data_IF_308739616502
#
_entry.id   IF_308739616502
#
_cell.length_a   1.000
_cell.length_b   1.000
_cell.length_c   1.000
_cell.angle_alpha   90.00
_cell.angle_beta   90.00
_cell.angle_gamma   90.00
#
_symmetry.space_group_name_H-M   'P 1'
#
loop_
_entity.id
_entity.type
_entity.pdbx_description
1 polymer ?
#
# COMPACT_ATOMS: atom_id res chain seq x y z
N UNK A 1 -11.14 -1.38 14.88
CA UNK A 1 -9.75 -0.78 15.15
C UNK A 1 -9.73 -0.06 13.73
N UNK A 2 -9.86 1.60 13.56
CA UNK A 2 -9.69 2.32 12.54
C UNK A 2 -8.60 3.48 13.08
N UNK A 3 -7.77 3.91 12.00
CA UNK A 3 -6.46 4.92 11.71
C UNK A 3 -6.20 5.53 10.50
N UNK A 4 -5.56 6.08 10.50
CA UNK A 4 -4.79 6.70 9.28
C UNK A 4 -3.04 6.53 9.19
N UNK A 5 -2.77 6.22 8.50
CA UNK A 5 -0.98 6.80 8.00
C UNK A 5 -0.66 6.87 6.69
N UNK A 6 0.36 7.81 6.36
CA UNK A 6 0.56 7.85 5.24
C UNK A 6 1.89 7.70 4.36
N UNK A 7 1.43 6.83 3.53
CA UNK A 7 2.85 6.09 2.63
C UNK A 7 3.63 6.84 1.76
N UNK A 8 4.42 6.44 1.77
CA UNK A 8 5.78 7.46 1.11
C UNK A 8 6.48 6.80 -0.37
N UNK A 9 5.63 6.42 -1.12
CA UNK A 9 5.91 5.45 -2.15
C UNK A 9 6.94 6.54 -2.81
N UNK A 10 8.75 5.83 -3.25
CA UNK A 10 9.18 6.35 -3.92
C UNK A 10 9.46 5.82 -5.13
N UNK A 11 9.32 6.06 -6.48
CA UNK A 11 9.64 5.56 -7.52
C UNK A 11 10.74 5.40 -8.01
N UNK A 12 11.17 3.93 -8.37
CA UNK A 12 12.45 3.16 -9.32
C UNK A 12 13.74 2.86 -7.75
N UNK A 13 13.34 3.00 -6.55
CA UNK A 13 14.38 3.00 -4.80
C UNK A 13 15.02 1.80 -5.07
N UNK A 14 13.96 0.53 -5.59
CA UNK A 14 14.74 -0.95 -5.25
C UNK A 14 14.62 -1.89 -6.22
N UNK A 15 14.22 -1.50 -7.03
CA UNK A 15 13.84 -2.52 -8.39
C UNK A 15 12.05 -2.37 -8.97
N UNK A 16 13.01 -2.18 -10.57
CA UNK A 16 11.41 -1.53 -11.50
C UNK A 16 11.69 -2.33 -12.33
N UNK A 17 11.14 -2.97 -12.52
CA UNK A 17 11.17 -3.80 -14.44
C UNK A 17 10.12 -3.16 -15.15
N UNK A 18 10.16 -2.14 -15.96
CA UNK A 18 9.42 -2.44 -16.89
C UNK A 18 9.40 -2.90 -18.01
N UNK A 19 8.65 -4.04 -17.78
CA UNK A 19 8.28 -4.36 -19.64
C UNK A 19 7.56 -3.51 -20.04
N UNK A 20 8.02 -2.87 -21.42
CA UNK A 20 7.34 -2.47 -22.27
C UNK A 20 5.89 -3.45 -22.72
N UNK A 21 4.54 -3.32 -22.02
CA UNK A 21 3.71 -4.11 -22.80
C UNK A 21 3.55 -3.54 -24.06
N UNK A 22 2.89 -4.92 -24.72
CA UNK A 22 2.54 -4.38 -26.13
C UNK A 22 1.79 -3.33 -26.64
N UNK A 23 1.02 -2.51 -25.78
CA UNK A 23 -0.08 -1.76 -25.73
C UNK A 23 -0.16 -0.71 -24.63
N UNK A 24 -0.59 0.25 -24.26
CA UNK A 24 -0.84 1.43 -23.19
C UNK A 24 -0.29 2.87 -23.37
N UNK A 25 -0.54 3.45 -22.25
CA UNK A 25 0.53 4.49 -22.20
C UNK A 25 1.95 4.51 -21.88
N UNK A 26 2.74 5.39 -21.92
CA UNK A 26 3.94 5.67 -21.34
C UNK A 26 4.18 5.69 -19.97
N UNK A 27 5.75 5.60 -19.62
CA UNK A 27 5.56 6.01 -18.14
C UNK A 27 5.26 7.67 -18.26
N UNK A 28 4.55 7.97 -17.19
CA UNK A 28 4.44 9.36 -16.76
C UNK A 28 4.38 8.96 -14.89
N UNK A 29 3.97 10.44 -14.58
CA UNK A 29 3.21 10.48 -13.46
C UNK A 29 2.46 10.02 -12.05
N UNK A 30 1.75 9.48 -13.52
CA UNK A 30 0.31 8.57 -12.71
C UNK A 30 0.29 7.64 -13.30
N UNK A 31 0.55 7.42 -14.52
CA UNK A 31 0.41 5.83 -15.63
C UNK A 31 1.70 4.97 -15.35
N UNK A 32 1.68 3.58 -15.50
CA UNK A 32 2.80 2.86 -15.98
C UNK A 32 2.18 2.27 -16.97
N UNK A 33 3.24 1.83 -17.95
CA UNK A 33 2.95 0.81 -19.10
C UNK A 33 2.08 -0.53 -18.52
N UNK A 34 1.60 -1.28 -19.11
CA UNK A 34 0.57 -2.86 -19.13
C UNK A 34 1.73 -3.48 -19.01
N UNK A 35 1.38 -4.38 -17.89
CA UNK A 35 2.55 -5.48 -17.31
C UNK A 35 4.01 -4.74 -16.80
N UNK A 36 3.84 -3.79 -16.57
CA UNK A 36 4.89 -3.39 -15.75
C UNK A 36 5.08 -3.48 -14.20
N UNK A 37 5.94 -4.26 -13.59
CA UNK A 37 6.39 -4.95 -11.97
C UNK A 37 6.72 -3.92 -11.61
N UNK A 38 6.60 -3.50 -10.13
CA UNK A 38 7.29 -2.87 -9.35
C UNK A 38 7.40 -3.76 -7.79
N UNK A 39 9.00 -3.42 -7.34
CA UNK A 39 8.91 -3.36 -5.80
C UNK A 39 9.15 -2.11 -5.17
N UNK A 40 8.54 -2.23 -3.94
CA UNK A 40 8.48 -1.26 -2.84
C UNK A 40 9.13 -1.54 -1.68
N UNK A 41 9.51 -0.31 -0.85
CA UNK A 41 9.29 -0.60 0.24
C UNK A 41 9.06 0.77 1.06
N UNK A 42 8.03 1.04 1.66
CA UNK A 42 7.88 2.43 1.82
C UNK A 42 7.34 2.65 3.41
N UNK A 43 7.83 3.64 3.20
CA UNK A 43 7.86 4.41 4.97
C UNK A 43 6.16 4.54 5.59
N UNK A 44 5.91 4.43 6.64
CA UNK A 44 4.14 4.81 6.62
C UNK A 44 4.19 5.71 8.00
N UNK A 45 3.61 6.88 7.70
CA UNK A 45 4.12 8.38 8.66
C UNK A 45 2.85 8.21 9.32
N UNK A 46 2.56 8.93 10.31
CA UNK A 46 1.16 9.86 11.11
C UNK A 46 0.88 11.17 10.60
N UNK A 47 2.11 11.90 9.63
CA UNK A 47 1.66 13.49 9.03
C UNK A 47 2.18 12.98 7.35
N UNK A 48 1.55 13.92 6.76
CA UNK A 48 1.82 14.06 5.54
C UNK A 48 3.30 14.19 5.13
N UNK A 49 3.73 14.87 5.56
CA UNK A 49 5.05 15.79 5.69
C UNK A 49 5.72 13.87 6.36
N UNK A 50 7.17 13.76 5.51
CA UNK A 50 8.45 12.82 5.71
C UNK A 50 9.01 13.42 7.05
N UNK A 51 9.43 12.67 8.24
CA UNK A 51 9.89 12.02 9.28
C UNK A 51 10.39 11.36 9.44
N UNK A 52 11.42 10.95 10.32
CA UNK A 52 11.57 9.98 10.55
C UNK A 52 11.08 9.12 11.80
N UNK A 53 10.99 10.46 12.95
CA UNK A 53 10.13 10.54 13.86
C UNK A 53 8.98 9.84 13.81
N UNK A 54 7.96 10.25 13.06
CA UNK A 54 6.39 9.91 12.51
C UNK A 54 6.56 8.54 12.03
N UNK A 55 7.63 7.54 11.27
CA UNK A 55 7.12 6.48 10.99
C UNK A 55 6.79 5.35 12.24
N UNK A 56 5.84 4.84 11.39
CA UNK A 56 4.66 3.64 12.35
C UNK A 56 4.72 2.70 11.99
N UNK A 57 5.19 2.52 10.42
CA UNK A 57 5.47 1.28 9.49
C UNK A 57 5.50 0.97 8.67
N UNK A 58 5.78 0.57 8.18
CA UNK A 58 6.38 0.00 6.40
C UNK A 58 5.44 -1.10 6.00
N UNK A 59 5.15 -0.58 4.69
CA UNK A 59 4.36 -1.21 3.45
C UNK A 59 5.81 -1.77 2.38
N UNK A 60 5.91 -3.59 2.26
CA UNK A 60 6.85 -3.80 1.43
C UNK A 60 6.18 -4.97 0.44
N UNK A 61 6.32 -4.87 -1.05
CA UNK A 61 5.25 -5.78 -1.42
C UNK A 61 6.06 -5.69 -2.84
N UNK A 62 4.85 -5.65 -3.85
CA UNK A 62 5.00 -5.58 -5.04
C UNK A 62 3.72 -5.40 -5.98
N UNK A 63 4.07 -4.92 -7.15
CA UNK A 63 2.31 -4.18 -7.80
C UNK A 63 3.02 -4.49 -8.98
N UNK A 64 1.77 -5.17 -9.60
CA UNK A 64 1.58 -4.98 -11.45
C UNK A 64 0.76 -4.57 -12.05
N UNK A 65 1.19 -3.72 -13.23
CA UNK A 65 -0.11 -2.97 -13.99
C UNK A 65 -0.73 -3.61 -14.50
N UNK A 66 -1.83 -4.17 -14.82
CA UNK A 66 -2.94 -5.23 -15.23
C UNK A 66 -3.60 -4.35 -15.35
N UNK A 67 -4.10 -3.05 -15.80
CA UNK A 67 -4.62 -2.14 -16.99
C UNK A 67 -4.15 -2.10 -17.97
N UNK A 68 -4.75 -1.80 -18.93
CA UNK A 68 -4.08 -1.13 -20.83
C UNK A 68 -4.25 0.36 -20.17
N UNK A 69 -5.30 0.72 -19.61
CA UNK A 69 -5.23 2.88 -19.65
C UNK A 69 -4.01 2.93 -18.85
N UNK A 70 -3.10 1.95 -17.75
CA UNK A 70 -2.45 2.11 -17.06
C UNK A 70 -2.26 2.94 -15.94
N UNK A 71 -3.57 2.95 -15.19
CA UNK A 71 -4.01 3.45 -14.11
C UNK A 71 -4.16 2.56 -13.10
N UNK A 72 -3.92 1.54 -13.34
CA UNK A 72 -4.49 0.31 -12.31
C UNK A 72 -3.39 -0.65 -11.89
N UNK A 73 -3.05 -1.08 -11.12
CA UNK A 73 -2.29 -2.22 -11.20
C UNK A 73 -2.65 -3.32 -9.54
N UNK A 74 -2.28 -4.16 -10.27
CA UNK A 74 -2.66 -5.48 -8.70
C UNK A 74 -1.56 -5.43 -7.61
N UNK A 75 -1.51 -5.27 -6.28
CA UNK A 75 -0.63 -4.99 -5.76
C UNK A 75 -0.99 -6.08 -4.79
N UNK A 76 0.30 -6.13 -3.85
CA UNK A 76 0.07 -7.35 -2.91
C UNK A 76 1.64 -6.56 -2.10
N UNK A 77 1.07 -6.50 -0.57
CA UNK A 77 1.85 -6.22 0.27
C UNK A 77 1.85 -6.84 1.85
N UNK A 78 2.89 -6.96 2.56
CA UNK A 78 2.74 -6.67 4.02
C UNK A 78 3.17 -5.46 4.64
N UNK A 79 2.30 -5.16 5.54
CA UNK A 79 1.94 -3.55 6.00
C UNK A 79 2.50 -3.82 7.64
N UNK A 80 3.96 -3.79 7.81
CA UNK A 80 4.21 -4.16 9.39
C UNK A 80 3.63 -2.59 10.17
N UNK A 81 3.42 -2.97 11.49
CA UNK A 81 2.55 -1.83 12.38
C UNK A 81 3.27 -2.09 13.68
N UNK A 82 3.43 -0.57 14.03
CA UNK A 82 3.36 -0.89 15.72
C UNK A 82 2.67 0.36 16.24
N UNK A 83 2.08 0.40 16.49
CA UNK A 83 0.51 1.61 16.63
C UNK A 83 -0.40 0.71 17.52
N UNK A 84 -0.91 1.92 18.98
CA UNK A 84 -1.99 1.54 19.27
C UNK A 84 -1.82 -0.20 20.52
N UNK A 85 -0.72 0.05 21.24
CA UNK A 85 -0.30 -1.69 21.42
C UNK A 85 -0.72 -2.79 20.61
N UNK A 86 -0.17 -2.40 19.38
CA UNK A 86 -0.60 -3.95 18.38
C UNK A 86 1.00 -3.62 17.46
N UNK A 87 1.42 -4.87 17.86
CA UNK A 87 2.87 -5.31 16.82
C UNK A 87 2.58 -6.13 16.20
N UNK A 88 3.02 -6.19 14.62
CA UNK A 88 2.89 -7.38 13.90
C UNK A 88 2.62 -6.52 12.49
N UNK A 89 2.00 -7.71 11.87
CA UNK A 89 1.80 -6.83 10.16
C UNK A 89 0.46 -7.88 9.72
N UNK A 90 0.32 -6.99 8.69
CA UNK A 90 -0.84 -7.63 7.74
C UNK A 90 -0.55 -8.04 6.39
N UNK A 91 -1.59 -8.07 5.60
CA UNK A 91 -1.01 -8.57 4.29
C UNK A 91 -2.53 -8.15 3.76
N UNK A 92 -2.57 -7.47 2.72
CA UNK A 92 -2.91 -7.03 1.63
C UNK A 92 -2.71 -7.69 0.47
N UNK A 93 -3.61 -7.99 -0.73
CA UNK A 93 -3.83 -8.44 -1.99
C UNK A 93 -5.57 -7.51 -2.81
N UNK A 94 -4.76 -6.33 -3.76
CA UNK A 94 -6.15 -5.85 -4.40
C UNK A 94 -5.63 -4.36 -5.22
N UNK A 95 -6.70 -4.12 -5.83
CA UNK A 95 -6.56 -3.20 -7.05
C UNK A 95 -6.31 -1.93 -6.71
N UNK A 96 -4.85 -1.79 -7.16
CA UNK A 96 -4.83 0.13 -6.59
C UNK A 96 -4.73 0.93 -8.18
N UNK A 97 -5.57 2.11 -7.35
CA UNK A 97 -5.67 3.14 -8.49
C UNK A 97 -5.11 4.39 -8.57
N UNK A 98 -4.25 4.65 -9.26
CA UNK A 98 -2.92 5.84 -8.88
C UNK A 98 -3.64 6.99 -8.98
N UNK A 99 -4.94 7.42 -9.43
CA UNK A 99 -5.51 8.76 -9.23
C UNK A 99 -6.66 8.61 -8.19
N UNK A 100 -7.55 7.54 -7.81
CA UNK A 100 -8.18 7.61 -7.19
C UNK A 100 -8.57 6.40 -5.51
N UNK A 101 -9.41 6.69 -5.07
CA UNK A 101 -9.61 5.71 -3.97
C UNK A 101 -9.28 4.10 -4.30
N UNK A 102 -8.46 3.29 -3.85
CA UNK A 102 -9.15 1.68 -3.66
C UNK A 102 -8.76 1.09 -2.88
N UNK A 103 -9.59 0.48 -2.23
CA UNK A 103 -9.75 -0.65 -1.26
C UNK A 103 -9.56 -1.99 -1.41
N UNK A 104 -8.24 -2.35 -0.69
CA UNK A 104 -7.49 -3.59 -0.63
C UNK A 104 -7.83 -4.57 0.62
N UNK A 105 -8.63 -5.68 0.57
CA UNK A 105 -9.19 -6.81 1.39
C UNK A 105 -7.58 -7.06 2.29
N UNK A 106 -7.74 -7.14 3.55
CA UNK A 106 -6.87 -7.89 4.50
C UNK A 106 -7.16 -9.45 4.26
N UNK A 107 -6.10 -9.76 3.24
CA UNK A 107 -5.86 -11.61 3.27
C UNK A 107 -4.74 -12.30 4.87
N UNK A 108 -4.55 -12.06 5.34
CA UNK A 108 -3.96 -11.89 6.96
C UNK A 108 -3.31 -11.38 7.42
N UNK A 109 -2.99 -11.57 8.95
CA UNK A 109 -2.02 -10.77 9.86
C UNK A 109 -1.19 -11.83 10.72
N UNK A 110 -0.44 -11.04 11.50
CA UNK A 110 0.73 -11.81 12.17
C UNK A 110 1.17 -10.95 13.04
N UNK A 111 1.71 -11.40 14.36
CA UNK A 111 1.74 -11.05 16.11
C UNK A 111 0.30 -10.47 16.60
N UNK A 112 0.08 -9.64 16.87
CA UNK A 112 -1.17 -8.89 17.45
C UNK A 112 -2.15 -8.74 16.53
N UNK A 113 -1.99 -9.03 15.22
CA UNK A 113 -2.77 -9.34 14.06
C UNK A 113 -3.37 -10.91 13.75
N UNK A 114 -3.06 -11.83 14.92
CA UNK A 114 -3.25 -12.96 13.86
C UNK A 114 -5.03 -13.02 13.62
N UNK A 115 -5.82 -13.63 12.81
CA UNK A 115 -6.74 -13.78 12.51
C UNK A 115 -7.93 -12.37 12.06
N UNK A 116 -7.38 -11.17 11.80
CA UNK A 116 -7.50 -10.02 11.74
C UNK A 116 -8.21 -10.22 10.53
N UNK A 117 -9.50 -9.34 10.34
CA UNK A 117 -10.45 -9.32 8.83
C UNK A 117 -10.28 -7.89 8.29
N UNK A 118 -10.58 -7.43 7.66
CA UNK A 118 -10.83 -5.92 7.21
C UNK A 118 -10.22 -5.70 5.87
N UNK A 119 -9.71 -4.59 5.43
CA UNK A 119 -9.89 -3.75 4.21
C UNK A 119 -8.86 -2.41 4.59
N UNK A 120 -8.24 -2.52 3.59
CA UNK A 120 -7.17 -0.76 3.88
C UNK A 120 -7.74 -0.17 2.71
N UNK A 121 -8.13 1.22 2.65
CA UNK A 121 -8.41 2.15 1.24
C UNK A 121 -6.91 2.88 1.54
N UNK A 122 -6.50 3.36 -0.05
CA UNK A 122 -5.22 4.09 -0.44
C UNK A 122 -6.39 5.21 -1.03
N UNK A 123 -5.56 6.15 -0.29
CA UNK A 123 -6.09 7.21 -1.89
C UNK A 123 -4.96 8.71 -1.86
N UNK A 124 -4.60 9.25 -2.98
CA UNK A 124 -3.59 9.85 -3.77
C UNK A 124 -4.13 11.16 -2.62
N UNK A 125 -2.81 11.60 -2.05
CA UNK A 125 -2.79 13.01 -1.66
C UNK A 125 -1.81 14.06 -2.43
N UNK A 126 -0.81 13.40 -2.56
CA UNK A 126 0.20 13.81 -3.82
C UNK A 126 1.06 13.10 -4.38
N UNK A 127 0.71 13.24 -5.84
CA UNK A 127 1.47 12.44 -6.81
C UNK A 127 2.67 13.29 -7.43
N UNK A 128 3.14 14.33 -6.93
CA UNK A 128 3.80 15.41 -7.78
C UNK A 128 5.16 14.50 -7.57
N UNK A 129 6.59 14.73 -8.35
CA UNK A 129 7.60 14.39 -7.85
C UNK A 129 8.60 12.54 -7.87
N UNK A 130 9.39 12.48 -7.13
CA UNK A 130 9.58 10.92 -7.52
C UNK A 130 9.17 10.26 -6.76
N UNK A 131 8.92 10.74 -5.35
CA UNK A 131 7.97 10.30 -3.87
C UNK A 131 6.68 10.87 -4.03
N UNK A 132 5.77 9.82 -4.25
CA UNK A 132 4.14 10.47 -4.09
C UNK A 132 3.54 10.17 -2.64
N UNK A 133 2.99 10.51 -2.62
CA UNK A 133 2.22 10.73 -1.04
C UNK A 133 0.61 10.18 -0.94
N UNK A 134 0.32 8.59 -0.55
CA UNK A 134 -1.20 8.27 -0.25
C UNK A 134 -1.14 8.11 1.23
N UNK A 135 -2.59 8.42 1.64
CA UNK A 135 -3.36 8.13 2.70
C UNK A 135 -4.03 6.61 2.42
N UNK A 136 -3.36 6.53 3.91
CA UNK A 136 -3.51 4.39 3.64
C UNK A 136 -4.90 4.64 5.08
N UNK A 137 -5.73 4.04 5.02
CA UNK A 137 -7.23 4.08 6.06
C UNK A 137 -7.60 2.80 6.48
N UNK A 138 -7.01 2.62 7.42
CA UNK A 138 -7.13 0.88 8.18
C UNK A 138 -8.82 0.86 8.76
N UNK A 139 -9.01 -0.43 8.16
CA UNK A 139 -10.29 -0.85 9.00
C UNK A 139 -10.50 -2.24 9.47
N UNK A 140 -9.59 -2.40 10.24
CA UNK A 140 -9.34 -3.85 10.87
C UNK A 140 -10.86 -4.48 11.94
N UNK A 141 -10.84 -5.66 11.81
CA UNK A 141 -11.73 -6.08 13.01
C UNK A 141 -11.12 -7.57 13.48
N UNK A 142 -11.03 -7.86 14.38
CA UNK A 142 -10.90 -9.21 15.08
C UNK A 142 -12.48 -9.93 15.00
N UNK A 143 -12.38 -11.07 14.75
CA UNK A 143 -13.43 -11.75 15.43
C UNK A 143 -14.28 -12.14 16.60
N UNK A 144 -14.93 -12.28 16.79
CA UNK A 144 -15.22 -12.32 18.54
C UNK A 144 -14.63 -14.27 19.00
N UNK A 145 -14.22 -14.59 18.11
CA UNK A 145 -13.59 -16.21 18.80
C UNK A 145 -11.94 -15.60 18.85
N UNK A 146 -12.00 -14.63 18.10
CA UNK A 146 -9.53 -14.25 18.17
C UNK A 146 -9.67 -13.66 19.64
N UNK A 147 -10.53 -13.15 20.54
CA UNK A 147 -10.12 -12.92 21.79
C UNK A 147 -9.34 -13.94 22.61
N UNK A 148 -8.38 -13.72 22.56
CA UNK A 148 -7.89 -14.72 24.15
C UNK A 148 -8.51 -14.52 25.29
N UNK A 149 -9.19 -15.25 25.69
CA UNK A 149 -9.74 -15.72 27.44
C UNK A 149 -8.74 -15.25 28.34
#
# INVERSE_FOLDING_TARGET
>A
MHFSLYQHETINKTGYFIVNGVAGPHVSQTTTPFGTIFAFQDPLTTTVSYSPSTVHGTAQGASITSSLDGLQSLSMATISLNIKNHKGSISILGETHNTKPADHPVVGGTGDFLLVQGYVTSSPVNLVGITVVYKIEFHLYWPPYAIKK
#
